data_IF_496623633746
#
_entry.id   IF_496623633746
#
_cell.length_a   1.000
_cell.length_b   1.000
_cell.length_c   1.000
_cell.angle_alpha   90.00
_cell.angle_beta   90.00
_cell.angle_gamma   90.00
#
_symmetry.space_group_name_H-M   'P 1'
#
loop_
_entity.id
_entity.type
_entity.pdbx_description
1 polymer ?
#
# COMPACT_ATOMS: atom_id res chain seq x y z
N UNK A 1 55.97 -0.15 -20.13
CA UNK A 1 54.82 0.69 -20.81
C UNK A 1 53.60 0.21 -21.62
N UNK A 2 52.82 -0.33 -21.33
CA UNK A 2 52.06 -0.60 -22.35
C UNK A 2 50.64 -0.54 -22.25
N UNK A 3 49.31 -0.58 -23.78
CA UNK A 3 48.18 -0.67 -23.99
C UNK A 3 47.97 1.08 -23.97
N UNK A 4 47.01 0.98 -24.70
CA UNK A 4 46.41 0.71 -26.03
C UNK A 4 45.63 1.68 -26.68
N UNK A 5 45.15 1.50 -28.19
CA UNK A 5 43.77 1.64 -28.76
C UNK A 5 43.09 3.10 -28.80
N UNK A 6 43.04 3.79 -29.34
CA UNK A 6 41.87 4.94 -29.81
C UNK A 6 40.30 4.11 -30.00
N UNK A 7 39.54 4.86 -29.43
CA UNK A 7 38.11 5.42 -29.86
C UNK A 7 37.48 6.80 -30.23
N UNK A 8 37.40 6.67 -31.24
CA UNK A 8 36.21 6.24 -32.33
C UNK A 8 34.91 8.06 -31.78
N UNK A 9 35.10 8.35 -32.67
CA UNK A 9 33.78 9.27 -32.15
C UNK A 9 32.66 8.71 -32.35
N UNK A 10 31.55 9.65 -32.27
CA UNK A 10 30.36 9.24 -33.15
C UNK A 10 29.08 9.28 -32.43
N UNK A 11 27.82 10.27 -32.13
CA UNK A 11 26.82 10.15 -32.31
C UNK A 11 26.36 10.48 -30.62
N UNK A 12 25.34 11.49 -31.57
CA UNK A 12 24.07 12.03 -30.44
C UNK A 12 22.61 11.11 -30.78
N UNK A 13 22.12 10.76 -30.09
CA UNK A 13 21.07 10.13 -29.83
C UNK A 13 20.31 10.34 -28.26
N UNK A 14 19.35 10.44 -27.58
CA UNK A 14 17.83 10.68 -28.43
C UNK A 14 17.16 10.79 -27.22
N UNK A 15 15.80 11.62 -27.27
CA UNK A 15 15.10 11.67 -26.58
C UNK A 15 15.06 10.47 -25.59
N UNK A 16 15.11 10.73 -24.08
CA UNK A 16 14.55 9.52 -23.17
C UNK A 16 13.47 10.21 -22.53
N UNK A 17 11.46 9.43 -22.69
CA UNK A 17 10.91 8.48 -22.49
C UNK A 17 10.25 8.89 -21.49
N UNK A 18 9.30 10.16 -21.36
CA UNK A 18 8.36 10.58 -20.11
C UNK A 18 7.26 9.61 -20.38
N UNK A 19 7.25 8.79 -20.81
CA UNK A 19 6.06 7.35 -20.82
C UNK A 19 6.42 5.87 -21.06
N UNK A 20 7.58 5.80 -20.00
CA UNK A 20 8.33 4.43 -19.51
C UNK A 20 8.16 3.90 -18.30
N UNK A 21 7.91 4.66 -17.33
CA UNK A 21 7.84 4.12 -15.83
C UNK A 21 6.70 3.97 -15.38
N UNK A 22 5.66 3.67 -16.57
CA UNK A 22 3.58 3.15 -15.96
C UNK A 22 4.57 1.73 -15.57
N UNK A 23 4.91 1.30 -15.50
CA UNK A 23 5.39 -0.43 -14.63
C UNK A 23 3.85 -0.96 -14.14
N UNK A 24 3.62 -1.66 -14.75
CA UNK A 24 1.86 -2.56 -14.40
C UNK A 24 1.90 -2.78 -12.77
N UNK A 25 2.19 -1.87 -11.87
CA UNK A 25 2.06 -1.96 -10.58
C UNK A 25 1.01 -2.67 -9.87
N UNK A 26 0.86 -3.95 -9.41
CA UNK A 26 -0.08 -4.89 -9.52
C UNK A 26 -0.94 -3.76 -8.61
N UNK A 27 -2.04 -3.10 -8.29
CA UNK A 27 -3.18 -2.76 -7.55
C UNK A 27 -3.44 -3.74 -6.25
N UNK A 28 -3.27 -3.17 -4.93
CA UNK A 28 -3.93 -4.24 -3.86
C UNK A 28 -5.35 -3.87 -3.75
N UNK A 29 -6.05 -4.77 -3.99
CA UNK A 29 -7.75 -4.52 -3.23
C UNK A 29 -7.90 -4.07 -1.73
N UNK A 30 -8.26 -3.33 -1.58
CA UNK A 30 -8.11 -3.56 0.03
C UNK A 30 -10.18 -3.01 0.40
N UNK A 31 -10.25 -3.43 1.60
CA UNK A 31 -11.81 -3.54 1.99
C UNK A 31 -11.40 -2.30 3.43
N UNK A 32 -12.23 -1.87 3.33
CA UNK A 32 -12.39 -0.49 4.55
C UNK A 32 -13.64 -1.25 5.42
N UNK A 33 -12.90 -1.26 7.06
CA UNK A 33 -14.08 -1.81 7.95
C UNK A 33 -13.96 -1.20 9.55
N UNK A 34 -14.65 -0.63 9.99
CA UNK A 34 -15.11 0.10 11.61
C UNK A 34 -16.07 0.94 11.08
N UNK A 35 -16.32 1.47 12.81
CA UNK A 35 -17.17 2.89 12.79
C UNK A 35 -17.14 3.83 12.20
N UNK A 36 -15.59 4.31 12.21
CA UNK A 36 -14.94 5.13 12.15
C UNK A 36 -14.08 5.32 10.79
N UNK A 37 -14.18 4.29 9.39
CA UNK A 37 -13.60 3.56 8.48
C UNK A 37 -13.16 4.77 7.59
N UNK A 38 -14.12 5.46 7.21
CA UNK A 38 -14.51 6.61 6.12
C UNK A 38 -13.01 7.55 6.42
N UNK A 39 -13.10 8.00 7.80
CA UNK A 39 -11.35 8.97 8.34
C UNK A 39 -10.11 7.95 7.56
N UNK A 40 -10.29 6.89 7.09
CA UNK A 40 -8.61 6.45 6.05
C UNK A 40 -9.21 6.14 4.63
N UNK A 41 -10.30 6.64 3.99
CA UNK A 41 -10.43 6.56 2.92
C UNK A 41 -9.43 7.57 1.85
N UNK A 42 -9.86 8.84 2.73
CA UNK A 42 -8.85 10.22 1.65
C UNK A 42 -7.47 9.99 2.36
N UNK A 43 -7.04 9.03 3.27
CA UNK A 43 -5.18 8.27 3.23
C UNK A 43 -5.34 7.36 2.06
N UNK A 44 -5.85 6.54 2.01
CA UNK A 44 -5.72 5.03 0.60
C UNK A 44 -5.82 5.85 -0.63
N UNK A 45 -6.39 6.87 -0.47
CA UNK A 45 -6.76 7.58 -2.10
C UNK A 45 -5.51 8.24 -2.43
N UNK A 46 -4.27 8.36 -1.35
CA UNK A 46 -3.46 9.10 -1.93
C UNK A 46 -2.29 8.38 -2.41
N UNK A 47 -2.76 7.03 -2.16
CA UNK A 47 -1.49 5.87 -2.82
C UNK A 47 -2.55 5.08 -3.61
N UNK A 48 -1.92 5.35 -5.18
CA UNK A 48 -2.34 4.52 -6.83
C UNK A 48 -1.97 2.88 -6.53
N UNK A 49 -1.01 2.82 -5.76
CA UNK A 49 -1.19 1.09 -5.35
C UNK A 49 -2.34 0.54 -4.62
N UNK A 50 -3.12 1.16 -3.70
CA UNK A 50 -4.46 0.93 -3.43
C UNK A 50 -5.06 1.43 -3.66
N UNK A 51 -6.52 -0.13 -3.76
CA UNK A 51 -7.99 0.43 -4.66
C UNK A 51 -8.85 -0.38 -3.70
N UNK A 52 -9.88 0.72 -3.38
CA UNK A 52 -10.83 0.42 -2.60
C UNK A 52 -11.58 -0.37 -3.11
N UNK A 53 -12.25 -1.40 -2.50
CA UNK A 53 -13.16 -2.07 -3.21
C UNK A 53 -14.07 -2.92 -2.09
N UNK A 54 -15.35 -3.33 -2.64
CA UNK A 54 -16.11 -3.33 -1.83
C UNK A 54 -16.50 -4.83 -1.56
N UNK A 55 -16.10 -5.69 -2.52
CA UNK A 55 -16.00 -7.03 -3.08
C UNK A 55 -14.72 -7.29 -3.53
N UNK A 56 -14.68 -8.96 -3.24
CA UNK A 56 -13.02 -9.28 -3.51
C UNK A 56 -11.62 -8.77 -3.02
N UNK A 57 -11.57 -8.55 -1.73
CA UNK A 57 -10.63 -7.77 -1.65
C UNK A 57 -9.35 -8.71 -0.84
N UNK A 58 -8.44 -8.16 -1.59
CA UNK A 58 -7.09 -8.67 -1.02
C UNK A 58 -6.64 -8.85 0.44
N UNK A 59 -6.97 -7.81 1.25
CA UNK A 59 -6.85 -7.03 2.27
C UNK A 59 -8.34 -6.73 2.87
N UNK A 60 -8.00 -6.31 4.31
CA UNK A 60 -8.91 -5.61 5.41
C UNK A 60 -8.88 -5.47 5.88
N UNK A 61 -8.38 -3.40 5.81
CA UNK A 61 -8.16 -2.36 7.06
C UNK A 61 -9.01 -2.40 8.03
N UNK A 62 -8.72 -2.70 9.18
CA UNK A 62 -9.94 -2.25 10.05
C UNK A 62 -9.14 -1.51 10.83
N UNK A 63 -9.90 -0.24 11.35
CA UNK A 63 -10.33 1.15 12.14
C UNK A 63 -10.76 0.90 13.56
N UNK A 64 -9.99 1.09 14.38
CA UNK A 64 -10.99 0.73 15.91
C UNK A 64 -9.93 0.32 16.73
N UNK A 65 -10.71 -0.74 17.75
CA UNK A 65 -9.72 -1.39 18.70
C UNK A 65 -10.08 -3.03 18.26
N UNK A 66 -9.63 -4.24 19.21
CA UNK A 66 -9.63 -5.45 19.09
C UNK A 66 -11.35 -5.98 18.89
N UNK A 67 -12.47 -5.56 19.37
CA UNK A 67 -13.29 -5.51 18.97
C UNK A 67 -14.08 -5.41 17.31
N UNK A 68 -13.11 -4.31 16.78
CA UNK A 68 -13.61 -4.32 15.35
C UNK A 68 -12.92 -5.43 14.69
N UNK A 69 -11.70 -5.76 15.26
CA UNK A 69 -10.72 -6.90 14.68
C UNK A 69 -11.26 -7.79 14.56
N UNK A 70 -11.64 -8.37 15.61
CA UNK A 70 -12.87 -9.74 15.72
C UNK A 70 -14.08 -9.66 14.89
N UNK A 71 -14.72 -8.70 14.66
CA UNK A 71 -15.83 -8.29 14.11
C UNK A 71 -15.28 -8.73 12.68
N UNK A 72 -14.36 -7.93 12.17
CA UNK A 72 -13.53 -8.40 11.06
C UNK A 72 -13.47 -9.86 10.75
N UNK A 73 -12.65 -10.54 11.03
CA UNK A 73 -12.67 -12.09 11.17
C UNK A 73 -13.63 -12.65 11.17
N UNK A 74 -14.82 -12.43 11.94
CA UNK A 74 -16.21 -13.34 11.99
C UNK A 74 -16.49 -13.20 10.55
N UNK A 75 -16.90 -11.69 9.84
CA UNK A 75 -17.55 -11.49 8.56
C UNK A 75 -16.68 -11.67 7.69
N UNK A 76 -15.07 -11.43 7.75
CA UNK A 76 -14.42 -12.14 6.70
C UNK A 76 -13.25 -13.19 6.42
N UNK A 77 -13.80 -14.25 6.91
CA UNK A 77 -12.42 -15.37 7.30
C UNK A 77 -11.65 -15.53 6.75
N UNK A 78 -10.42 -15.69 7.13
CA UNK A 78 -9.41 -15.89 5.96
C UNK A 78 -8.63 -15.07 4.97
N UNK A 79 -9.62 -13.74 5.04
CA UNK A 79 -8.38 -12.74 4.77
C UNK A 79 -8.14 -11.85 5.64
N UNK A 80 -6.30 -11.74 4.81
CA UNK A 80 -5.44 -10.90 5.93
C UNK A 80 -6.02 -9.66 6.50
N UNK A 81 -5.97 -9.16 7.32
CA UNK A 81 -6.51 -7.78 8.17
C UNK A 81 -5.21 -6.55 8.65
N UNK A 82 -5.30 -5.74 8.16
CA UNK A 82 -4.79 -4.96 8.89
C UNK A 82 -4.97 -4.29 9.96
N UNK A 83 -4.70 -3.99 11.44
CA UNK A 83 -5.48 -3.49 12.50
C UNK A 83 -4.78 -2.06 12.53
N UNK A 84 -5.33 -1.21 12.46
CA UNK A 84 -5.24 0.49 12.57
C UNK A 84 -5.70 0.80 13.55
N UNK A 85 -5.18 1.54 14.92
CA UNK A 85 -6.29 1.90 15.92
C UNK A 85 -6.59 2.77 15.82
N UNK A 86 -8.14 2.99 16.59
CA UNK A 86 -8.44 4.10 16.58
C UNK A 86 -9.57 4.49 18.10
N UNK A 87 -8.27 3.57 18.84
CA UNK A 87 -8.76 3.95 20.35
C UNK A 87 -7.50 3.49 21.21
N UNK A 88 -7.22 4.38 22.44
CA UNK A 88 -6.47 4.37 23.66
C UNK A 88 -6.00 2.70 23.89
N UNK A 89 -6.74 1.90 23.68
CA UNK A 89 -6.76 0.20 24.75
C UNK A 89 -6.65 -0.78 23.56
N UNK A 90 -6.58 -0.58 21.85
CA UNK A 90 -5.98 -2.11 21.10
C UNK A 90 -4.77 -2.27 20.83
N UNK A 91 -4.88 -3.65 22.20
CA UNK A 91 -3.48 -3.93 22.07
C UNK A 91 -3.17 -5.07 20.80
N UNK A 92 -3.84 -5.44 19.98
CA UNK A 92 -3.74 -6.04 18.86
C UNK A 92 -3.18 -5.37 17.59
N UNK A 93 -3.58 -3.92 18.00
CA UNK A 93 -3.60 -3.15 16.65
C UNK A 93 -1.82 -2.43 16.49
N UNK A 94 -1.72 -2.03 15.27
CA UNK A 94 -0.82 -1.72 14.37
C UNK A 94 -0.63 -0.06 15.62
N UNK A 95 0.72 -0.14 16.67
CA UNK A 95 0.60 1.32 17.16
C UNK A 95 1.39 2.49 16.47
N UNK A 96 1.24 2.25 15.17
CA UNK A 96 1.24 3.55 14.07
C UNK A 96 0.01 4.78 13.88
N UNK A 97 0.64 5.70 13.36
CA UNK A 97 -0.18 6.58 12.53
C UNK A 97 -1.33 5.96 11.63
N UNK A 98 -2.24 5.93 10.85
CA UNK A 98 -2.58 5.53 9.51
C UNK A 98 -2.24 5.59 8.52
N UNK A 99 -1.62 7.20 8.05
CA UNK A 99 -1.00 7.24 7.11
C UNK A 99 0.28 6.60 6.95
N UNK A 100 1.28 6.16 8.34
CA UNK A 100 2.25 5.01 8.34
C UNK A 100 2.26 3.63 7.97
N UNK A 101 0.81 3.07 8.54
CA UNK A 101 0.61 1.87 7.93
C UNK A 101 0.21 1.69 6.95
N UNK A 102 -0.89 2.54 6.39
CA UNK A 102 -1.17 2.36 4.88
C UNK A 102 0.18 2.68 3.66
N UNK A 103 1.19 3.25 4.36
CA UNK A 103 1.78 3.41 3.41
C UNK A 103 2.82 2.74 3.28
N UNK A 104 2.93 1.45 3.82
CA UNK A 104 3.99 -0.02 4.12
C UNK A 104 2.96 -0.58 3.44
N UNK A 105 1.57 -0.75 3.83
CA UNK A 105 1.04 -2.08 2.88
C UNK A 105 0.87 -1.36 1.85
N UNK A 106 1.22 -0.35 0.96
CA UNK A 106 0.97 0.45 -0.41
C UNK A 106 2.13 -0.10 -0.52
N UNK A 107 3.40 -0.05 0.19
CA UNK A 107 4.82 -0.25 -0.42
C UNK A 107 5.06 -2.16 -0.35
N UNK A 108 4.35 -3.03 0.06
CA UNK A 108 4.41 -4.07 0.49
C UNK A 108 5.49 -4.54 1.84
N UNK A 109 5.66 -3.26 2.78
CA UNK A 109 6.49 -3.82 3.88
C UNK A 109 6.10 -3.67 5.09
N UNK A 110 4.55 -4.40 5.28
CA UNK A 110 3.86 -4.13 6.60
C UNK A 110 5.16 -4.56 7.46
#
# INVERSE_FOLDING_TARGET
>A
MIRDIGGVEDTKVDECNSAQDAKTQKRIRVLLFGKDVELLAPICEKFPQIELVKENPDFIITYGGDGTLISAELKYPNLPKVPILNSSRGHRCIPHPPEYVIKRLAEGTL
#
